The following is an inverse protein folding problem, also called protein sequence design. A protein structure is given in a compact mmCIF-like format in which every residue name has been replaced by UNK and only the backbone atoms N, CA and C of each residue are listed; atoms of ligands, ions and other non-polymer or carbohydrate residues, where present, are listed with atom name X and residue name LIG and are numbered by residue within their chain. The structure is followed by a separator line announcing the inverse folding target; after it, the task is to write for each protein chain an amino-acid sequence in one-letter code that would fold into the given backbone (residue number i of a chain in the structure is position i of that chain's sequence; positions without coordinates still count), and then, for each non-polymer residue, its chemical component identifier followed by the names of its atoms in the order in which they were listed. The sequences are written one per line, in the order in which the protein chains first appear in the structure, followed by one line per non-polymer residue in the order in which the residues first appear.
data_IF_974110614984
#
_entry.id   IF_974110614984
#
_cell.length_a   1.000
_cell.length_b   1.000
_cell.length_c   1.000
_cell.angle_alpha   90.00
_cell.angle_beta   90.00
_cell.angle_gamma   90.00
#
_symmetry.space_group_name_H-M   'P 1'
#
loop_
_entity.id
_entity.type
_entity.pdbx_description
1 polymer ?
#
# COMPACT_ATOMS: atom_id res chain seq x y z
N UNK A 1 -0.29 13.17 -11.29
CA UNK A 1 0.26 13.38 -12.47
C UNK A 1 1.36 12.62 -12.96
N UNK A 2 1.25 11.14 -12.36
CA UNK A 2 2.31 9.95 -13.02
C UNK A 2 3.15 10.23 -12.61
N UNK A 3 3.92 9.02 -11.91
CA UNK A 3 5.13 9.07 -11.36
C UNK A 3 6.32 9.04 -12.61
N UNK A 4 7.70 8.69 -11.93
CA UNK A 4 8.86 8.47 -12.55
C UNK A 4 9.28 7.17 -12.27
N UNK A 5 10.02 6.34 -13.56
CA UNK A 5 10.58 5.29 -13.33
C UNK A 5 11.42 5.50 -12.04
N UNK A 6 11.06 3.93 -11.08
CA UNK A 6 12.06 4.33 -9.67
C UNK A 6 11.77 2.76 -9.16
N UNK A 7 12.97 2.74 -8.31
CA UNK A 7 12.83 1.72 -7.47
C UNK A 7 13.64 1.98 -5.68
N UNK A 8 12.20 1.66 -4.99
CA UNK A 8 12.26 1.74 -3.57
C UNK A 8 12.47 0.41 -3.23
N UNK A 9 14.46 0.30 -2.88
CA UNK A 9 14.62 -0.98 -2.52
C UNK A 9 15.44 -1.21 -1.00
N UNK A 10 15.52 -2.12 -0.11
CA UNK A 10 16.28 -2.20 1.09
C UNK A 10 16.53 -1.37 1.98
N UNK A 11 15.08 -0.81 2.28
CA UNK A 11 15.00 0.39 3.45
C UNK A 11 14.36 -0.34 4.21
N UNK A 12 15.15 0.63 5.59
CA UNK A 12 14.19 -0.11 7.06
C UNK A 12 13.24 1.41 7.18
N UNK A 13 11.88 1.42 7.29
CA UNK A 13 11.22 2.29 7.77
C UNK A 13 10.68 2.14 8.94
N UNK A 14 11.10 2.95 9.91
CA UNK A 14 10.12 2.55 11.45
C UNK A 14 10.00 3.81 12.19
N UNK A 15 8.84 3.49 13.19
CA UNK A 15 8.48 4.22 14.22
C UNK A 15 8.02 5.80 13.98
N UNK A 16 7.22 5.68 12.80
CA UNK A 16 6.63 7.46 12.21
C UNK A 16 5.91 7.76 13.18
N UNK A 17 5.74 9.49 13.26
CA UNK A 17 5.09 9.70 14.04
C UNK A 17 3.89 10.68 13.42
N UNK A 18 2.70 10.29 13.83
CA UNK A 18 1.78 11.22 12.72
C UNK A 18 1.93 12.95 13.34
N UNK A 19 1.59 13.29 12.19
CA UNK A 19 1.66 14.88 12.62
C UNK A 19 0.10 15.11 12.84
N UNK A 20 -0.82 14.62 12.29
CA UNK A 20 -2.24 14.68 12.08
C UNK A 20 -2.72 13.30 12.47
N UNK A 21 -4.06 13.10 13.11
CA UNK A 21 -5.08 11.95 13.25
C UNK A 21 -5.22 11.23 11.98
N UNK A 22 -5.25 10.16 12.17
CA UNK A 22 -5.54 9.50 11.07
C UNK A 22 -6.65 9.66 10.36
N UNK A 23 -7.24 9.70 9.76
CA UNK A 23 -8.15 10.02 8.74
C UNK A 23 -8.86 11.52 8.78
N UNK A 24 -7.72 12.43 9.07
CA UNK A 24 -8.29 13.84 9.71
C UNK A 24 -7.32 14.51 7.76
N UNK A 25 -6.45 14.24 7.47
CA UNK A 25 -5.82 14.65 5.97
C UNK A 25 -5.61 13.05 5.37
N UNK A 26 -6.38 12.56 4.36
CA UNK A 26 -6.34 11.66 3.73
C UNK A 26 -4.62 10.93 3.36
N UNK A 27 -4.36 12.04 3.25
CA UNK A 27 -2.66 11.61 2.13
C UNK A 27 -1.39 12.16 2.82
N UNK A 28 -1.48 12.80 3.86
CA UNK A 28 -0.18 13.40 4.45
C UNK A 28 0.05 13.51 6.13
N UNK A 29 0.89 13.62 6.50
CA UNK A 29 1.40 13.68 8.03
C UNK A 29 0.90 12.54 9.06
N UNK A 30 -0.04 11.42 8.14
CA UNK A 30 -0.55 10.69 8.76
C UNK A 30 0.31 9.51 9.67
N UNK A 31 1.32 9.18 8.67
CA UNK A 31 2.30 8.15 9.27
C UNK A 31 2.30 7.24 7.92
N UNK A 32 2.79 7.58 6.83
CA UNK A 32 2.93 6.56 5.59
C UNK A 32 4.42 6.64 5.52
N UNK A 33 4.91 4.93 5.63
CA UNK A 33 5.63 4.74 5.26
C UNK A 33 6.61 4.85 3.58
N UNK A 34 5.82 4.18 2.80
CA UNK A 34 6.29 4.10 1.71
C UNK A 34 5.04 4.78 0.87
N UNK A 35 5.21 5.79 0.06
CA UNK A 35 3.75 6.14 -1.70
C UNK A 35 4.96 6.14 -2.54
N UNK A 36 4.21 5.95 -3.27
CA UNK A 36 5.04 5.59 -4.98
C UNK A 36 3.39 6.12 -5.78
N UNK A 37 3.21 6.01 -6.68
CA UNK A 37 2.31 6.77 -7.66
C UNK A 37 2.27 6.04 -8.91
N UNK A 38 3.30 5.46 -9.81
CA UNK A 38 3.52 5.34 -11.11
C UNK A 38 4.82 4.63 -11.08
N UNK A 39 5.09 3.81 -11.99
CA UNK A 39 6.08 2.88 -12.87
C UNK A 39 7.26 2.75 -11.66
N UNK A 40 7.26 2.12 -10.98
CA UNK A 40 7.90 2.18 -9.46
C UNK A 40 7.91 0.32 -9.12
N UNK A 41 8.68 -0.01 -8.90
CA UNK A 41 9.25 -1.29 -8.23
C UNK A 41 9.40 -0.97 -7.01
N UNK A 42 8.99 -1.55 -5.54
CA UNK A 42 8.75 -0.92 -4.35
C UNK A 42 9.31 -3.08 -3.42
N UNK A 43 10.50 -3.01 -3.32
CA UNK A 43 11.28 -4.51 -2.85
C UNK A 43 11.91 -4.48 -1.81
N UNK A 44 11.75 -5.67 -0.55
CA UNK A 44 12.74 -5.78 -0.29
C UNK A 44 12.67 -4.83 0.81
N UNK A 45 12.58 -4.00 1.17
CA UNK A 45 11.78 -3.06 2.78
C UNK A 45 11.25 -3.86 3.93
N UNK A 46 11.55 -3.00 5.19
CA UNK A 46 11.36 -3.13 6.38
C UNK A 46 10.73 -2.24 7.03
N UNK A 47 9.02 -2.26 6.93
CA UNK A 47 8.45 -1.23 7.19
C UNK A 47 7.48 -1.79 9.04
N UNK A 48 8.18 -0.93 10.09
CA UNK A 48 7.53 -1.57 11.01
C UNK A 48 6.68 0.21 11.71
N UNK A 49 5.74 -0.09 12.38
CA UNK A 49 5.10 1.74 12.97
C UNK A 49 5.05 2.54 12.33
N UNK A 50 4.27 2.20 11.21
CA UNK A 50 3.59 3.46 10.21
C UNK A 50 2.28 3.46 10.37
N UNK A 51 2.22 4.18 11.40
CA UNK A 51 0.53 4.45 12.02
C UNK A 51 -0.34 4.55 11.21
N UNK A 52 -0.63 4.84 9.92
CA UNK A 52 -1.73 5.14 8.46
C UNK A 52 -1.24 3.62 7.52
N UNK A 53 -0.23 3.52 7.19
CA UNK A 53 -0.57 3.29 5.65
C UNK A 53 0.99 2.55 5.85
N UNK A 54 1.77 1.11 5.39
CA UNK A 54 2.81 1.11 4.91
C UNK A 54 3.63 1.30 3.79
N UNK A 55 2.25 0.63 3.12
CA UNK A 55 2.48 1.43 1.44
C UNK A 55 1.45 1.77 0.67
N UNK A 56 1.53 3.00 0.20
CA UNK A 56 0.69 3.28 -0.73
C UNK A 56 1.11 3.28 -2.18
N UNK A 57 0.06 2.66 -3.21
CA UNK A 57 0.49 2.47 -4.49
C UNK A 57 -0.76 3.41 -5.14
N UNK A 58 -0.52 4.58 -5.69
CA UNK A 58 -1.21 5.08 -7.19
C UNK A 58 -2.45 6.20 -5.98
N UNK A 59 -2.15 7.01 -6.67
CA UNK A 59 -3.28 8.19 -6.36
C UNK A 59 -4.43 8.12 -7.29
N UNK A 60 -5.53 7.70 -6.77
CA UNK A 60 -6.44 7.97 -7.50
C UNK A 60 -6.35 7.16 -9.55
N UNK A 61 -6.81 7.90 -10.40
CA UNK A 61 -6.38 7.77 -11.80
C UNK A 61 -4.85 7.13 -11.94
N UNK A 62 -3.96 7.87 -10.96
CA UNK A 62 -2.62 7.52 -11.55
C UNK A 62 -2.21 6.88 -11.49
N UNK A 63 -2.27 5.72 -10.73
CA UNK A 63 -1.44 4.19 -10.77
C UNK A 63 -1.48 3.94 -11.61
N UNK A 64 -0.17 3.45 -12.10
CA UNK A 64 -0.12 2.55 -13.31
C UNK A 64 1.80 2.07 -12.97
N UNK A 65 1.43 0.38 -12.96
CA UNK A 65 2.52 -0.11 -13.14
C UNK A 65 3.38 -0.24 -11.85
N UNK A 66 2.84 -0.30 -10.96
CA UNK A 66 3.90 -0.19 -9.85
C UNK A 66 3.54 -2.01 -9.45
N UNK A 67 4.80 -2.39 -8.92
CA UNK A 67 5.10 -3.71 -8.93
C UNK A 67 5.39 -3.98 -6.89
N UNK A 68 4.71 -3.93 -6.20
CA UNK A 68 4.98 -4.44 -3.97
C UNK A 68 5.51 -5.62 -4.50
N UNK A 69 7.16 -6.27 -3.98
CA UNK A 69 7.09 -7.31 -3.67
C UNK A 69 8.20 -7.87 -2.51
N UNK A 70 7.84 -8.61 -1.75
CA UNK A 70 9.09 -8.83 -1.25
C UNK A 70 9.25 -8.12 0.54
N UNK A 71 8.42 -7.34 0.27
CA UNK A 71 8.63 -6.45 1.90
C UNK A 71 8.28 -7.16 3.21
N UNK A 72 8.18 -6.56 4.23
CA UNK A 72 7.86 -7.41 5.58
C UNK A 72 7.56 -6.19 6.36
N UNK A 73 6.09 -5.84 6.12
CA UNK A 73 5.32 -4.90 6.98
C UNK A 73 4.65 -4.94 8.15
N UNK A 74 4.78 -4.62 9.17
CA UNK A 74 4.23 -4.46 10.71
C UNK A 74 3.72 -3.82 11.48
N UNK A 75 2.11 -3.44 11.80
CA UNK A 75 2.10 -2.61 13.00
C UNK A 75 1.37 -1.53 12.24
N UNK A 76 0.79 -1.99 10.99
CA UNK A 76 0.18 -0.70 10.60
C UNK A 76 -1.36 -0.46 10.47
N UNK A 77 -2.05 0.65 10.39
CA UNK A 77 -3.67 0.38 10.32
C UNK A 77 -3.86 -0.06 8.93
N UNK A 78 -3.26 -0.01 7.62
CA UNK A 78 -3.58 -0.54 6.82
C UNK A 78 -2.28 -1.19 5.78
N UNK A 79 -2.07 -2.45 6.03
CA UNK A 79 -0.39 -2.89 5.08
C UNK A 79 -0.06 -1.93 3.92
N UNK A 80 -0.62 -2.36 2.76
CA UNK A 80 -0.58 -1.49 1.70
C UNK A 80 -1.62 -1.09 1.14
N UNK A 81 -2.17 0.06 0.62
CA UNK A 81 -3.35 0.57 0.04
C UNK A 81 -2.83 0.53 -1.56
N UNK A 82 -4.00 0.16 -2.31
CA UNK A 82 -3.46 0.28 -3.76
C UNK A 82 -4.72 1.22 -4.09
N UNK A 83 -4.62 1.77 -4.82
CA UNK A 83 -6.02 2.52 -5.59
C UNK A 83 -6.52 1.45 -6.64
N UNK A 84 -7.81 1.34 -6.40
CA UNK A 84 -8.94 1.02 -7.40
C UNK A 84 -10.04 2.26 -7.87
N UNK A 85 -9.41 3.28 -7.80
CA UNK A 85 -10.52 4.40 -8.11
C UNK A 85 -10.72 4.33 -9.91
N UNK A 86 -11.38 4.77 -10.22
CA UNK A 86 -11.79 4.93 -11.82
C UNK A 86 -10.53 5.14 -12.68
N UNK A 87 -10.23 4.75 -13.62
CA UNK A 87 -9.15 4.78 -14.57
C UNK A 87 -7.77 4.08 -13.72
N UNK A 88 -7.52 3.93 -12.66
CA UNK A 88 -6.59 3.25 -11.76
C UNK A 88 -5.69 2.48 -12.81
N UNK A 89 -4.49 2.22 -13.02
CA UNK A 89 -3.60 1.32 -13.88
C UNK A 89 -3.23 0.17 -12.88
N UNK A 90 -2.28 -0.61 -13.86
CA UNK A 90 -1.98 -1.86 -12.80
C UNK A 90 -1.12 -1.63 -11.88
N UNK A 91 -1.28 -2.39 -11.03
CA UNK A 91 -0.19 -2.70 -9.90
C UNK A 91 -0.58 -4.73 -9.54
N UNK A 92 0.99 -5.28 -9.02
CA UNK A 92 1.12 -6.47 -8.61
C UNK A 92 1.49 -6.29 -7.03
N UNK A 93 1.02 -6.99 -6.37
CA UNK A 93 0.94 -6.91 -4.97
C UNK A 93 1.34 -8.26 -4.65
N UNK A 94 2.43 -8.56 -4.51
CA UNK A 94 2.87 -10.08 -4.49
C UNK A 94 4.26 -10.58 -3.55
N UNK A 95 3.77 -11.92 -2.38
CA UNK A 95 4.96 -12.05 -2.05
C UNK A 95 5.50 -11.11 -0.45
N UNK A 96 4.23 -10.56 -0.21
CA UNK A 96 5.11 -9.15 0.91
C UNK A 96 4.64 -10.36 2.33
N UNK A 97 5.53 -10.10 3.49
CA UNK A 97 5.17 -10.41 4.64
C UNK A 97 4.38 -9.46 5.45
N UNK A 98 3.32 -9.66 5.84
CA UNK A 98 2.39 -8.48 6.61
C UNK A 98 1.93 -8.58 8.13
N UNK A 99 1.91 -8.19 8.87
CA UNK A 99 1.15 -8.61 9.94
C UNK A 99 0.94 -6.98 10.95
N UNK A 100 -0.07 -7.46 11.81
CA UNK A 100 -0.07 -6.37 13.09
C UNK A 100 -1.07 -5.17 12.41
N UNK A 101 -2.24 -5.62 11.18
CA UNK A 101 -3.11 -4.47 9.91
C UNK A 101 -4.35 -4.30 10.56
N UNK A 102 -4.82 -3.87 11.30
CA UNK A 102 -6.29 -4.19 11.50
C UNK A 102 -7.38 -3.74 11.00
N UNK A 103 -6.70 -2.63 9.73
CA UNK A 103 -7.68 -2.68 8.54
C UNK A 103 -7.58 -3.53 7.75
N UNK A 104 -7.06 -4.07 7.52
CA UNK A 104 -6.26 -4.86 5.97
C UNK A 104 -4.92 -5.19 5.79
N UNK A 105 -4.43 -6.38 5.00
CA UNK A 105 -3.26 -6.72 5.04
C UNK A 105 -3.01 -5.57 3.40
N UNK A 106 -4.04 -6.10 2.56
CA UNK A 106 -3.68 -5.14 0.89
C UNK A 106 -5.99 -4.53 0.95
N UNK A 107 -5.36 -3.33 1.17
CA UNK A 107 -6.83 -2.56 0.93
C UNK A 107 -6.75 -1.76 -0.77
N UNK A 108 -7.74 -1.73 -1.23
CA UNK A 108 -8.68 -0.63 -2.12
C UNK A 108 -8.50 -0.07 -1.93
N UNK A 109 -7.78 1.43 -2.35
CA UNK A 109 -8.18 2.93 -2.02
C UNK A 109 -8.83 3.89 -3.16
N UNK A 110 -9.88 4.47 -2.62
CA UNK A 110 -10.08 5.82 -3.32
C UNK A 110 -9.33 6.70 -2.76
N UNK A 111 -8.23 7.53 -3.49
CA UNK A 111 -7.24 8.44 -2.96
C UNK A 111 -6.58 7.33 -1.68
N UNK A 112 -6.91 8.37 -0.35
CA UNK A 112 -6.30 7.38 0.34
C UNK A 112 -7.55 7.50 1.46
N UNK A 113 -8.26 7.23 0.45
CA UNK A 113 -9.92 6.34 1.70
C UNK A 113 -10.13 4.90 1.86
N UNK A 114 -10.06 4.04 2.45
CA UNK A 114 -10.05 2.61 2.01
C UNK A 114 -11.67 2.17 1.49
N UNK A 115 -11.90 1.64 0.47
CA UNK A 115 -13.23 0.91 -0.25
C UNK A 115 -13.49 -0.35 -0.31
N UNK A 116 -12.11 -0.88 -0.07
CA UNK A 116 -12.75 -2.23 -0.02
C UNK A 116 -12.23 -3.23 1.20
N UNK A 117 -12.62 -4.08 1.81
CA UNK A 117 -12.22 -5.40 2.54
C UNK A 117 -10.87 -5.75 2.38
N UNK A 118 -10.17 -6.58 3.28
CA UNK A 118 -8.78 -6.87 2.83
C UNK A 118 -8.67 -7.54 1.37
N UNK A 119 -7.90 -7.55 0.46
CA UNK A 119 -7.91 -8.40 -0.56
C UNK A 119 -7.29 -9.46 -0.67
N UNK A 120 -6.39 -9.96 0.51
CA UNK A 120 -5.63 -10.88 0.52
C UNK A 120 -6.47 -11.80 0.77
N UNK A 121 -7.79 -11.67 1.26
CA UNK A 121 -8.85 -12.62 1.93
C UNK A 121 -10.17 -12.70 0.61
N UNK A 122 -10.27 -11.54 0.33
CA UNK A 122 -11.33 -11.59 -0.95
C UNK A 122 -11.18 -10.66 -1.64
N UNK A 123 -12.11 -10.74 -2.85
CA UNK A 123 -12.40 -9.73 -3.52
C UNK A 123 -11.51 -8.82 -4.37
N UNK A 124 -9.89 -9.14 -4.56
CA UNK A 124 -9.48 -8.91 -5.92
C UNK A 124 -9.36 -9.59 -7.10
N UNK A 125 -10.19 -10.19 -7.28
CA UNK A 125 -10.58 -11.03 -8.69
C UNK A 125 -11.79 -9.72 -9.27
N UNK A 126 -12.66 -8.61 -8.14
CA UNK A 126 -13.41 -7.83 -8.65
C UNK A 126 -12.47 -6.40 -9.67
N UNK A 127 -10.99 -6.28 -9.80
CA UNK A 127 -10.16 -5.37 -10.09
C UNK A 127 -9.05 -6.17 -11.04
N UNK A 128 -9.76 -6.32 -12.38
CA UNK A 128 -8.81 -7.26 -13.07
C UNK A 128 -7.24 -6.45 -13.07
N UNK A 129 -7.15 -5.17 -12.91
CA UNK A 129 -5.60 -4.43 -12.98
C UNK A 129 -4.99 -4.83 -12.17
N UNK A 130 -5.37 -5.19 -10.30
CA UNK A 130 -4.83 -5.66 -9.52
C UNK A 130 -4.49 -7.10 -9.31
N UNK A 131 -3.60 -7.11 -9.33
CA UNK A 131 -2.66 -8.79 -8.83
C UNK A 131 -2.82 -8.81 -7.48
N UNK A 132 -3.19 -9.88 -6.63
CA UNK A 132 -2.66 -9.83 -4.98
C UNK A 132 -2.24 -11.54 -5.38
N UNK A 133 -1.73 -11.84 -4.79
CA UNK A 133 -1.23 -13.10 -4.48
C UNK A 133 0.07 -13.12 -3.58
N UNK A 134 0.51 -14.57 -3.02
CA UNK A 134 1.43 -15.22 -2.51
C UNK A 134 1.68 -14.36 -1.30
N UNK A 135 0.67 -13.36 -0.35
CA UNK A 135 1.34 -12.71 0.65
C UNK A 135 0.90 -13.74 1.80
N UNK A 136 2.28 -13.66 2.49
CA UNK A 136 2.02 -13.67 3.86
C UNK A 136 0.85 -12.78 4.65
N UNK A 137 0.19 -13.50 5.81
CA UNK A 137 -0.64 -12.70 6.30
C UNK A 137 -0.59 -12.41 7.85
N UNK A 138 -0.23 -12.35 8.76
CA UNK A 138 -0.47 -12.54 10.10
C UNK A 138 -1.67 -11.36 10.75
N UNK A 139 -2.52 -11.94 11.49
CA UNK A 139 -3.27 -11.12 11.95
C UNK A 139 -2.86 -10.70 14.21
#
# INVERSE_FOLDING_TARGET
EGGRIAVVQGNIIRNLVPKRPIGTAPDDDAGIGIYVEADTSVTGNVIENAPAFGIIAGWGKYLRDVAISGNVIRNSFVGIGVSVAPGAGTALVQGNMIAETPRGAVVGLDHARPVTTDLTADGAQRYAQVTVGGNSVRR
#
